data_IF_278849750919
#
_entry.id   IF_278849750919
#
_cell.length_a   1.000
_cell.length_b   1.000
_cell.length_c   1.000
_cell.angle_alpha   90.00
_cell.angle_beta   90.00
_cell.angle_gamma   90.00
#
_symmetry.space_group_name_H-M   'P 1'
#
loop_
_entity.id
_entity.type
_entity.pdbx_description
1 polymer ?
#
# COMPACT_ATOMS: atom_id res chain seq x y z
N UNK A 1 -5.57 13.33 -17.81
CA UNK A 1 -5.94 12.27 -16.82
C UNK A 1 -4.07 12.06 -16.48
N UNK A 2 -3.94 11.97 -14.89
CA UNK A 2 -2.31 11.53 -14.34
C UNK A 2 -2.21 9.61 -14.01
N UNK A 3 -1.23 9.24 -14.65
CA UNK A 3 -1.68 7.55 -14.26
C UNK A 3 -1.11 7.76 -13.11
N UNK A 4 -1.18 6.44 -12.31
CA UNK A 4 -0.66 6.01 -11.26
C UNK A 4 -0.07 4.80 -10.78
N UNK A 5 0.37 4.33 -9.94
CA UNK A 5 0.47 2.85 -9.49
C UNK A 5 0.69 2.69 -7.69
N UNK A 6 0.25 2.24 -7.56
CA UNK A 6 0.13 1.99 -6.26
C UNK A 6 0.97 0.33 -5.45
N UNK A 7 1.16 0.42 -4.53
CA UNK A 7 1.76 -0.74 -3.61
C UNK A 7 1.37 -0.50 -3.10
N UNK A 8 0.75 -2.38 -2.28
CA UNK A 8 0.11 -2.62 -1.48
C UNK A 8 0.13 -3.96 -0.84
N UNK A 9 0.00 -4.42 0.59
CA UNK A 9 0.38 -5.32 1.08
C UNK A 9 -1.17 -5.40 2.34
N UNK A 10 -1.28 -6.70 1.88
CA UNK A 10 -2.53 -7.07 2.61
C UNK A 10 -4.32 -6.06 2.19
N UNK A 11 -3.70 -5.66 1.02
CA UNK A 11 -4.87 -4.28 0.73
C UNK A 11 -4.44 -3.09 1.35
N UNK A 12 -3.76 -3.03 2.02
CA UNK A 12 -3.08 -1.75 2.92
C UNK A 12 -2.24 -1.07 1.75
N UNK A 13 -2.64 0.08 1.79
CA UNK A 13 -1.61 1.06 0.52
C UNK A 13 -0.32 1.39 1.69
N UNK A 14 0.41 1.60 0.60
CA UNK A 14 1.99 1.29 1.30
C UNK A 14 2.78 2.12 0.40
N UNK A 15 2.90 2.51 -0.61
CA UNK A 15 3.37 3.87 -1.36
C UNK A 15 2.08 4.20 -2.70
N UNK A 16 2.36 5.65 -3.20
CA UNK A 16 1.72 5.57 -4.54
C UNK A 16 2.34 6.60 -5.34
N UNK A 17 3.02 6.15 -6.73
CA UNK A 17 3.84 6.41 -7.41
C UNK A 17 2.98 7.14 -8.43
N UNK A 18 3.12 8.95 -9.35
CA UNK A 18 2.53 9.47 -9.88
C UNK A 18 3.27 9.78 -10.68
N UNK A 19 2.47 9.92 -12.66
CA UNK A 19 3.27 9.84 -13.48
C UNK A 19 4.43 8.99 -13.72
N UNK A 20 5.02 8.65 -13.60
CA UNK A 20 5.89 7.48 -14.00
C UNK A 20 5.90 6.26 -12.61
N UNK A 21 6.02 5.17 -12.62
CA UNK A 21 6.53 4.16 -11.65
C UNK A 21 7.34 3.48 -12.23
N UNK A 22 8.63 2.54 -10.94
CA UNK A 22 9.68 1.77 -10.72
C UNK A 22 8.68 0.75 -10.34
N UNK A 23 9.02 -0.67 -11.03
CA UNK A 23 8.86 -1.95 -11.07
C UNK A 23 9.50 -1.95 -8.90
N UNK A 24 8.57 -2.46 -8.74
CA UNK A 24 9.47 -2.31 -7.33
C UNK A 24 10.13 -3.74 -7.29
N UNK A 25 11.63 -3.46 -6.63
CA UNK A 25 12.49 -4.69 -6.90
C UNK A 25 12.66 -5.88 -6.24
N UNK A 26 11.42 -6.23 -5.51
CA UNK A 26 10.93 -7.40 -4.63
C UNK A 26 10.28 -7.98 -5.56
N UNK A 27 9.61 -7.29 -7.01
CA UNK A 27 8.98 -7.93 -7.62
C UNK A 27 10.07 -8.52 -9.37
N UNK A 28 8.87 -9.33 -9.93
CA UNK A 28 9.87 -10.27 -10.95
C UNK A 28 9.04 -10.05 -11.82
N UNK A 29 9.56 -10.19 -13.21
CA UNK A 29 8.18 -10.37 -14.82
C UNK A 29 7.53 -11.88 -13.94
N UNK A 30 7.59 -12.49 -13.48
CA UNK A 30 7.12 -13.90 -13.36
C UNK A 30 5.97 -13.68 -12.78
N UNK A 31 6.00 -12.74 -11.52
CA UNK A 31 4.70 -11.99 -10.43
C UNK A 31 3.67 -11.58 -11.44
N UNK A 32 3.33 -10.95 -12.63
CA UNK A 32 2.90 -10.45 -13.83
C UNK A 32 1.11 -10.77 -13.97
N UNK A 33 0.21 -10.42 -12.96
CA UNK A 33 -0.51 -10.87 -13.39
C UNK A 33 -1.79 -10.27 -13.99
N UNK A 34 -3.28 -10.78 -14.91
CA UNK A 34 -3.95 -9.71 -15.14
C UNK A 34 -5.33 -10.58 -14.87
N UNK A 35 -6.21 -9.44 -14.19
CA UNK A 35 -7.35 -9.78 -13.42
C UNK A 35 -8.64 -9.19 -14.82
N UNK A 36 -9.15 -9.83 -15.10
CA UNK A 36 -10.75 -9.55 -15.19
C UNK A 36 -11.49 -8.48 -14.30
N UNK A 37 -12.04 -7.23 -14.21
CA UNK A 37 -12.97 -6.83 -13.22
C UNK A 37 -14.46 -6.75 -14.11
N UNK A 38 -15.39 -8.07 -13.72
CA UNK A 38 -16.48 -7.63 -14.14
C UNK A 38 -17.60 -6.63 -13.19
N UNK A 39 -17.43 -5.71 -13.90
CA UNK A 39 -18.60 -4.65 -13.29
C UNK A 39 -19.62 -4.94 -13.29
N UNK A 40 -20.38 -5.01 -12.25
CA UNK A 40 -22.14 -4.98 -12.33
C UNK A 40 -22.45 -4.46 -13.97
N UNK A 41 -23.20 -5.10 -14.14
CA UNK A 41 -23.84 -4.95 -15.95
C UNK A 41 -24.66 -3.27 -15.41
N UNK A 42 -24.46 -2.19 -16.19
CA UNK A 42 -25.49 -1.21 -16.22
C UNK A 42 -26.37 -1.49 -17.28
N UNK A 43 -27.79 -1.72 -16.72
CA UNK A 43 -28.77 -2.24 -17.68
C UNK A 43 -29.11 -0.90 -18.74
N UNK A 44 -28.30 0.16 -19.18
CA UNK A 44 -28.47 0.85 -19.84
C UNK A 44 -27.79 0.79 -21.14
N UNK A 45 -26.66 0.52 -21.13
CA UNK A 45 -25.24 0.90 -22.42
C UNK A 45 -25.33 -0.79 -22.89
N UNK A 46 -25.62 -2.17 -22.00
CA UNK A 46 -25.02 -3.09 -23.09
C UNK A 46 -23.69 -3.58 -23.78
N UNK A 47 -22.49 -2.72 -23.40
CA UNK A 47 -21.07 -2.81 -23.26
C UNK A 47 -20.91 -3.56 -22.01
N UNK A 48 -20.10 -4.39 -22.44
CA UNK A 48 -19.11 -5.30 -21.16
C UNK A 48 -18.03 -4.76 -21.14
N UNK A 49 -17.30 -3.23 -21.03
CA UNK A 49 -16.07 -3.04 -21.04
C UNK A 49 -15.60 -3.74 -19.73
N UNK A 50 -14.92 -5.27 -20.00
CA UNK A 50 -14.51 -5.66 -19.25
C UNK A 50 -12.83 -5.07 -18.85
N UNK A 51 -12.88 -4.21 -18.05
CA UNK A 51 -11.95 -3.63 -17.40
C UNK A 51 -10.69 -4.67 -16.69
N UNK A 52 -9.36 -4.81 -17.39
CA UNK A 52 -8.50 -5.73 -16.87
C UNK A 52 -7.16 -4.72 -16.40
N UNK A 53 -7.00 -5.43 -14.90
CA UNK A 53 -6.62 -5.00 -13.92
C UNK A 53 -4.81 -5.71 -14.57
N UNK A 54 -4.06 -4.99 -14.10
CA UNK A 54 -2.30 -5.21 -14.20
C UNK A 54 -2.01 -5.23 -13.16
N UNK A 55 -1.19 -6.33 -12.70
CA UNK A 55 -0.20 -6.00 -11.27
C UNK A 55 0.51 -6.67 -11.37
N UNK A 56 1.50 -6.73 -10.44
CA UNK A 56 2.55 -7.61 -9.56
C UNK A 56 1.97 -8.15 -8.58
N UNK A 57 2.23 -9.38 -8.39
CA UNK A 57 1.13 -10.02 -7.58
C UNK A 57 1.90 -11.33 -6.38
N UNK A 58 2.51 -11.14 -5.68
CA UNK A 58 3.01 -12.42 -4.93
C UNK A 58 1.98 -12.15 -3.26
N UNK A 59 2.01 -13.45 -2.68
CA UNK A 59 1.97 -13.84 -1.59
C UNK A 59 2.63 -13.00 -0.12
N UNK A 60 2.66 -12.72 0.54
CA UNK A 60 3.13 -11.78 1.73
C UNK A 60 4.64 -12.99 2.40
N UNK A 61 4.42 -14.29 2.51
CA UNK A 61 5.37 -15.34 2.35
C UNK A 61 6.78 -15.09 1.84
N UNK A 62 5.89 -15.04 0.32
CA UNK A 62 7.11 -14.73 -1.15
C UNK A 62 7.94 -13.63 -0.43
N UNK A 63 7.26 -12.29 -0.26
CA UNK A 63 7.54 -11.11 -0.34
C UNK A 63 8.58 -11.30 1.11
N UNK A 64 8.47 -12.12 1.93
CA UNK A 64 8.90 -11.72 3.51
C UNK A 64 10.25 -12.01 3.02
N UNK A 65 10.13 -13.82 2.23
CA UNK A 65 11.83 -14.19 2.21
C UNK A 65 12.64 -13.39 1.08
N UNK A 66 11.79 -12.51 0.14
CA UNK A 66 12.53 -11.54 -1.06
C UNK A 66 13.40 -10.54 -0.21
N UNK A 67 12.42 -10.05 1.07
CA UNK A 67 12.94 -8.53 1.93
C UNK A 67 14.03 -9.43 2.60
N UNK A 68 13.86 -10.42 3.28
CA UNK A 68 14.91 -11.21 3.96
C UNK A 68 16.08 -11.26 3.84
N UNK A 69 16.21 -11.54 2.24
CA UNK A 69 17.18 -11.96 1.40
C UNK A 69 18.31 -10.47 0.87
N UNK A 70 17.68 -9.89 0.99
CA UNK A 70 18.11 -8.41 0.92
C UNK A 70 18.54 -7.75 1.82
N UNK A 71 18.15 -8.44 3.38
CA UNK A 71 18.82 -7.75 4.51
C UNK A 71 17.86 -7.24 5.21
N UNK A 72 16.28 -7.15 5.17
CA UNK A 72 15.16 -6.03 5.66
C UNK A 72 14.53 -7.28 6.49
N UNK A 73 14.57 -6.85 7.73
CA UNK A 73 14.09 -8.02 8.65
C UNK A 73 13.54 -7.18 9.71
N UNK A 74 12.47 -8.47 10.81
CA UNK A 74 12.43 -7.33 11.86
C UNK A 74 13.60 -6.67 12.76
N UNK A 75 14.91 -7.28 12.71
CA UNK A 75 16.06 -6.17 13.32
C UNK A 75 16.16 -5.22 13.07
N UNK A 76 15.86 -5.12 11.11
CA UNK A 76 16.10 -3.55 10.68
C UNK A 76 15.52 -3.03 10.99
N UNK A 77 13.70 -3.49 11.00
CA UNK A 77 13.04 -2.68 11.78
C UNK A 77 13.26 -1.67 12.53
N UNK A 78 13.66 -3.05 14.16
CA UNK A 78 13.60 -2.09 14.83
C UNK A 78 14.79 -1.21 15.35
N UNK A 79 15.73 -1.63 14.72
CA UNK A 79 17.12 -0.70 14.32
C UNK A 79 16.31 0.68 13.65
N UNK A 80 15.36 0.58 12.53
CA UNK A 80 15.50 2.46 12.08
C UNK A 80 14.60 2.65 13.04
N UNK A 81 13.59 2.12 13.47
CA UNK A 81 12.32 2.50 14.79
C UNK A 81 13.17 3.08 15.96
N UNK A 82 14.13 2.74 16.77
CA UNK A 82 14.99 3.75 17.48
C UNK A 82 15.43 3.85 16.85
N UNK A 83 16.56 4.50 15.85
CA UNK A 83 17.05 5.63 15.17
C UNK A 83 15.99 6.61 15.23
N UNK A 84 14.77 6.71 14.31
CA UNK A 84 13.89 6.85 14.48
C UNK A 84 13.34 7.80 15.31
N UNK A 85 12.71 6.99 16.95
CA UNK A 85 12.13 7.72 18.24
C UNK A 85 13.46 8.55 18.64
N UNK A 86 14.54 8.04 18.75
CA UNK A 86 15.42 9.04 19.32
C UNK A 86 15.64 10.15 18.38
N UNK A 87 15.61 9.81 16.88
CA UNK A 87 15.60 11.90 16.40
C UNK A 87 14.99 12.48 16.37
N UNK A 88 13.29 11.88 16.51
CA UNK A 88 12.36 12.76 17.08
C UNK A 88 11.84 13.28 18.31
N UNK A 89 12.47 12.27 19.33
CA UNK A 89 12.65 13.10 21.09
C UNK A 89 13.77 14.04 20.78
N UNK A 90 14.14 13.97 20.18
CA UNK A 90 15.29 15.35 20.24
C UNK A 90 15.00 16.54 19.66
N UNK A 91 13.76 16.94 19.10
CA UNK A 91 13.27 18.01 18.15
C UNK A 91 12.82 18.51 19.80
N UNK A 92 12.94 19.66 19.60
CA UNK A 92 12.35 20.63 19.93
C UNK A 92 11.43 21.47 20.00
N UNK A 93 10.29 21.50 20.65
CA UNK A 93 9.08 22.24 21.25
C UNK A 93 8.56 20.18 20.53
N UNK A 94 7.40 19.89 21.60
CA UNK A 94 7.01 18.49 22.07
C UNK A 94 5.72 18.75 20.66
N UNK A 95 5.53 18.84 19.51
CA UNK A 95 4.79 19.18 17.97
C UNK A 95 5.40 17.74 17.49
N UNK A 96 5.46 16.89 17.75
CA UNK A 96 5.99 15.46 17.16
C UNK A 96 4.96 15.06 15.61
N UNK A 97 4.15 15.89 15.39
CA UNK A 97 2.95 15.65 14.20
C UNK A 97 2.71 17.17 14.20
N UNK A 98 2.59 17.35 12.09
CA UNK A 98 2.02 18.70 11.91
C UNK A 98 0.97 19.86 12.84
N UNK A 99 1.06 20.59 13.13
CA UNK A 99 0.90 21.35 14.17
C UNK A 99 -0.60 21.19 14.49
N UNK A 100 -0.87 20.35 15.40
CA UNK A 100 -2.34 19.66 15.98
C UNK A 100 -2.84 21.53 16.51
N UNK A 101 -4.50 21.93 16.31
CA UNK A 101 -4.82 23.09 16.72
C UNK A 101 -5.35 22.74 18.41
N UNK A 102 -5.42 21.59 18.47
CA UNK A 102 -5.60 21.35 20.20
C UNK A 102 -4.52 21.14 21.20
N UNK A 103 -3.84 21.81 21.48
CA UNK A 103 -2.81 21.29 22.50
C UNK A 103 -2.48 20.02 23.26
N UNK A 104 -3.96 20.01 24.23
CA UNK A 104 -4.29 18.80 25.10
C UNK A 104 -4.13 17.20 24.11
N UNK A 105 -4.76 17.71 22.53
CA UNK A 105 -4.54 16.52 21.99
C UNK A 105 -3.27 16.02 21.44
N UNK A 106 -2.45 17.07 21.08
CA UNK A 106 -0.83 17.30 20.43
C UNK A 106 0.02 16.67 21.54
N UNK A 107 0.13 17.14 22.70
CA UNK A 107 0.46 16.48 24.31
C UNK A 107 0.08 15.03 24.25
N UNK A 108 -1.09 14.58 24.60
CA UNK A 108 -1.16 12.95 24.48
C UNK A 108 -0.84 12.31 23.62
N UNK A 109 -0.45 12.39 22.15
CA UNK A 109 0.01 11.88 20.59
C UNK A 109 1.40 11.76 21.06
N UNK A 110 2.65 12.73 21.53
CA UNK A 110 3.31 13.12 21.94
C UNK A 110 3.73 12.03 23.18
N UNK A 111 2.94 12.38 24.31
CA UNK A 111 2.91 10.98 25.58
C UNK A 111 3.00 9.35 24.98
N UNK A 112 1.68 9.43 24.30
CA UNK A 112 1.38 7.94 23.56
C UNK A 112 2.98 7.53 22.71
N UNK A 113 2.99 8.39 21.56
CA UNK A 113 4.22 8.03 20.99
C UNK A 113 5.92 7.70 22.31
N UNK A 114 6.09 8.56 23.00
CA UNK A 114 6.92 8.30 23.83
C UNK A 114 6.80 6.94 24.33
N UNK A 115 5.86 6.53 24.99
CA UNK A 115 5.56 5.38 25.70
C UNK A 115 5.51 4.17 25.11
N UNK A 116 5.47 4.25 23.45
CA UNK A 116 5.38 3.07 23.37
C UNK A 116 6.29 2.57 22.42
N UNK A 117 6.51 0.61 22.77
CA UNK A 117 7.66 0.20 22.39
C UNK A 117 7.51 -0.36 20.68
N UNK A 118 8.01 -0.77 19.86
CA UNK A 118 8.03 -1.27 18.92
C UNK A 118 6.90 -2.15 18.85
N UNK A 119 6.36 -2.95 19.43
CA UNK A 119 5.61 -4.32 19.55
C UNK A 119 4.14 -3.37 19.81
N UNK A 120 3.66 -2.52 20.40
CA UNK A 120 2.99 -1.58 20.92
C UNK A 120 2.28 -1.12 19.28
N UNK A 121 3.46 -0.57 18.56
CA UNK A 121 3.01 -0.11 17.74
C UNK A 121 3.21 -0.97 16.34
N UNK A 122 3.31 -2.30 16.46
CA UNK A 122 2.90 -3.35 15.24
C UNK A 122 1.23 -3.81 15.74
N UNK A 123 1.30 -3.54 16.97
CA UNK A 123 -0.40 -4.04 17.85
C UNK A 123 -1.38 -3.26 17.33
N UNK A 124 -0.50 -1.93 17.44
CA UNK A 124 -1.47 -0.78 16.78
C UNK A 124 -1.76 -0.63 15.03
N UNK A 125 -0.54 -1.43 14.32
CA UNK A 125 -0.83 -1.50 13.31
C UNK A 125 -1.33 -2.76 12.57
N UNK A 126 -1.63 -3.77 13.13
CA UNK A 126 -2.56 -4.76 12.69
C UNK A 126 -3.95 -4.52 13.20
N UNK A 127 -4.16 -3.87 14.31
CA UNK A 127 -5.77 -3.17 14.71
C UNK A 127 -6.10 -2.13 13.28
N UNK A 128 -5.22 -0.90 12.91
CA UNK A 128 -5.39 -0.34 12.04
C UNK A 128 -5.82 -1.53 10.55
N UNK A 129 -4.84 -2.47 10.38
CA UNK A 129 -5.22 -3.81 9.00
C UNK A 129 -6.44 -4.19 9.42
N UNK A 130 -6.63 -5.12 10.29
CA UNK A 130 -8.18 -5.18 10.93
C UNK A 130 -9.07 -4.69 10.09
N UNK A 131 -9.27 -3.43 10.77
CA UNK A 131 -10.55 -2.29 10.67
C UNK A 131 -10.60 -1.56 9.45
N UNK A 132 -9.58 -2.27 8.19
CA UNK A 132 -9.65 -1.68 7.42
C UNK A 132 -9.21 0.04 7.20
N UNK A 133 -8.46 0.95 7.98
CA UNK A 133 -8.93 2.15 8.13
C UNK A 133 -7.52 2.73 7.34
N UNK A 134 -7.51 3.21 5.79
CA UNK A 134 -6.48 3.74 5.26
C UNK A 134 -7.23 5.27 5.11
N UNK A 135 -5.61 6.07 5.14
CA UNK A 135 -5.44 7.69 5.11
C UNK A 135 -6.50 8.31 3.94
N UNK A 136 -6.97 7.89 2.54
CA UNK A 136 -7.67 7.69 2.23
C UNK A 136 -9.59 7.64 2.72
N UNK A 137 -9.54 6.22 3.13
CA UNK A 137 -10.84 5.85 4.23
C UNK A 137 -11.53 6.63 5.20
N UNK A 138 -10.48 7.11 5.53
CA UNK A 138 -10.55 8.08 6.97
C UNK A 138 -11.24 9.58 6.48
N UNK A 139 -11.05 9.99 5.49
CA UNK A 139 -11.29 11.71 4.82
C UNK A 139 -12.86 11.32 4.23
N UNK A 140 -12.79 10.24 3.79
CA UNK A 140 -14.23 9.72 3.51
C UNK A 140 -15.33 9.60 4.06
N UNK A 141 -15.08 9.84 5.64
CA UNK A 141 -16.12 9.67 6.29
C UNK A 141 -16.37 8.46 6.78
N UNK A 142 -16.19 6.96 6.54
CA UNK A 142 -16.53 6.15 6.40
C UNK A 142 -16.20 5.03 7.73
N UNK A 143 -15.22 5.92 8.78
CA UNK A 143 -14.80 5.03 9.49
C UNK A 143 -15.29 6.03 10.61
N UNK A 144 -15.64 5.57 11.76
CA UNK A 144 -15.50 6.12 13.40
C UNK A 144 -14.07 6.34 13.67
N UNK A 145 -13.91 7.68 14.57
CA UNK A 145 -12.31 7.94 14.58
C UNK A 145 -11.95 7.14 15.75
N UNK A 146 -10.57 6.46 15.35
CA UNK A 146 -10.36 5.35 16.01
C UNK A 146 -10.27 5.71 17.85
N UNK A 147 -10.40 4.62 18.70
CA UNK A 147 -10.37 5.28 19.91
C UNK A 147 -9.03 4.62 20.18
N UNK A 148 -8.35 4.11 19.78
CA UNK A 148 -6.81 3.81 20.44
C UNK A 148 -5.87 5.23 19.57
N UNK A 149 -5.16 5.62 20.53
CA UNK A 149 -3.92 6.70 19.92
C UNK A 149 -3.02 6.33 18.70
N UNK A 150 -2.72 5.58 18.91
CA UNK A 150 -1.56 5.08 17.97
C UNK A 150 -2.22 4.33 16.99
N UNK A 151 -3.27 3.54 16.74
CA UNK A 151 -4.13 3.55 15.40
C UNK A 151 -4.48 5.04 14.87
N UNK A 152 -5.00 5.78 15.63
CA UNK A 152 -5.25 7.25 15.34
C UNK A 152 -4.16 7.62 14.74
N UNK A 153 -2.99 7.42 15.15
CA UNK A 153 -1.79 8.47 14.34
C UNK A 153 -1.55 7.43 13.34
N UNK A 154 -1.27 6.18 13.11
CA UNK A 154 -0.89 5.60 12.23
C UNK A 154 -1.73 5.69 10.59
N UNK A 155 -3.04 5.86 11.01
CA UNK A 155 -4.23 6.52 9.97
C UNK A 155 -4.12 7.66 10.00
N UNK A 156 -3.07 8.84 10.77
CA UNK A 156 -3.43 10.34 10.17
C UNK A 156 -2.64 10.64 9.51
N UNK A 157 -2.58 11.93 9.36
CA UNK A 157 -1.78 12.78 8.62
C UNK A 157 -0.39 13.23 9.79
N UNK A 158 -0.78 12.19 10.64
CA UNK A 158 0.81 12.68 11.25
C UNK A 158 2.46 12.01 11.22
N UNK A 159 2.92 13.30 10.70
CA UNK A 159 4.65 13.12 10.04
C UNK A 159 5.13 14.37 11.56
N UNK A 160 6.64 13.99 11.48
CA UNK A 160 7.50 15.14 12.32
C UNK A 160 7.49 16.12 10.98
N UNK A 161 7.37 17.45 11.38
CA UNK A 161 7.99 18.17 10.28
C UNK A 161 9.73 18.05 10.19
N UNK A 162 10.19 17.54 9.97
CA UNK A 162 11.64 17.17 9.88
C UNK A 162 11.76 16.38 8.44
N UNK A 163 12.93 17.05 7.43
CA UNK A 163 12.89 16.46 5.88
C UNK A 163 13.80 15.67 5.91
N UNK A 164 14.55 15.43 6.95
CA UNK A 164 15.26 13.57 7.51
C UNK A 164 14.25 12.96 7.84
N UNK A 165 13.17 13.04 8.32
CA UNK A 165 12.34 11.74 9.20
C UNK A 165 10.84 11.66 8.43
N UNK A 166 11.18 12.32 7.30
CA UNK A 166 9.54 12.19 6.90
C UNK A 166 9.59 10.46 5.47
N UNK A 167 8.62 10.28 6.27
CA UNK A 167 8.38 8.74 5.53
C UNK A 167 8.16 8.55 3.90
N UNK A 168 8.51 7.78 3.72
CA UNK A 168 8.33 7.36 2.42
C UNK A 168 7.07 6.20 1.94
N UNK A 169 6.76 5.82 2.85
CA UNK A 169 5.45 5.34 2.83
C UNK A 169 3.81 6.15 3.37
N UNK A 170 2.92 5.56 2.71
CA UNK A 170 1.47 6.27 3.23
C UNK A 170 0.97 6.35 4.23
N UNK A 171 1.84 5.48 5.71
CA UNK A 171 1.30 5.40 6.73
C UNK A 171 2.19 6.43 7.97
N UNK A 172 2.05 7.63 7.46
CA UNK A 172 2.70 8.43 8.02
C UNK A 172 3.46 8.68 9.44
N UNK A 173 2.38 8.36 10.58
CA UNK A 173 2.60 8.15 11.60
C UNK A 173 3.32 6.95 12.11
N UNK A 174 3.73 5.59 11.57
CA UNK A 174 4.48 4.83 11.77
C UNK A 174 5.41 5.03 12.24
N UNK A 175 6.56 4.81 12.97
CA UNK A 175 7.65 5.33 13.30
C UNK A 175 8.76 4.82 12.65
N UNK A 176 8.61 4.76 11.22
CA UNK A 176 9.98 4.69 10.28
C UNK A 176 9.87 5.38 9.01
N UNK A 177 11.03 5.63 8.40
CA UNK A 177 11.01 6.55 6.99
C UNK A 177 10.92 5.60 6.15
N UNK A 178 11.55 4.60 6.06
CA UNK A 178 11.94 3.33 4.69
C UNK A 178 10.67 3.04 4.30
N UNK A 179 10.49 2.60 2.98
CA UNK A 179 9.57 1.78 2.42
C UNK A 179 10.02 0.26 3.00
N UNK A 180 10.98 0.31 2.83
CA UNK A 180 11.05 -1.55 2.94
C UNK A 180 11.19 -2.01 4.28
N UNK A 181 11.80 -0.91 5.19
CA UNK A 181 10.92 -1.40 6.31
C UNK A 181 9.62 -0.95 7.70
N UNK A 182 9.15 -0.47 6.61
CA UNK A 182 7.59 -0.25 6.85
C UNK A 182 6.95 -1.69 6.10
N UNK A 183 7.43 -1.88 5.26
CA UNK A 183 7.13 -3.39 4.47
C UNK A 183 7.39 -4.73 5.13
N UNK A 184 8.64 -4.58 5.82
CA UNK A 184 8.49 -5.23 7.29
C UNK A 184 7.19 -5.53 7.83
N UNK A 185 7.77 -4.28 8.64
CA UNK A 185 6.02 -4.07 9.85
C UNK A 185 4.40 -4.00 9.08
N UNK A 186 4.28 -4.39 8.28
CA UNK A 186 2.73 -4.44 7.38
C UNK A 186 3.02 -6.18 7.54
N UNK A 187 4.24 -6.45 6.74
CA UNK A 187 4.50 -7.89 6.88
C UNK A 187 4.21 -8.72 8.29
N UNK A 188 4.55 -8.44 8.91
CA UNK A 188 4.47 -8.98 10.38
C UNK A 188 3.22 -8.75 11.44
N UNK A 189 2.24 -8.01 10.78
CA UNK A 189 0.78 -8.15 10.87
C UNK A 189 -0.06 -8.54 9.89
N UNK A 190 -0.10 -8.83 8.50
CA UNK A 190 -0.77 -9.57 7.76
C UNK A 190 -0.56 -11.08 7.79
N UNK A 191 -1.44 -11.88 7.40
CA UNK A 191 -1.36 -13.62 7.25
C UNK A 191 -0.81 -13.58 6.14
N UNK A 192 0.10 -14.94 5.73
CA UNK A 192 1.17 -14.91 5.16
C UNK A 192 0.58 -15.80 3.72
N UNK A 193 -1.12 -15.69 3.28
CA UNK A 193 -1.09 -15.47 2.31
C UNK A 193 -1.61 -14.26 1.52
N UNK A 194 -1.55 -13.10 2.68
CA UNK A 194 -2.13 -12.06 2.46
C UNK A 194 -1.25 -11.42 0.60
N UNK A 195 -2.06 -10.92 0.08
CA UNK A 195 -1.83 -10.50 -1.56
C UNK A 195 -0.81 -9.34 -1.17
N UNK A 196 0.63 -9.09 -1.88
CA UNK A 196 1.15 -7.88 -1.96
C UNK A 196 1.08 -7.84 -3.17
N UNK A 197 1.12 -6.70 -3.54
CA UNK A 197 0.62 -6.01 -5.14
C UNK A 197 1.26 -4.46 -5.34
N UNK A 198 1.94 -4.35 -6.75
CA UNK A 198 2.09 -3.40 -7.46
C UNK A 198 0.80 -3.46 -8.62
N UNK A 199 0.04 -2.42 -8.20
CA UNK A 199 -0.74 -1.97 -9.74
C UNK A 199 -0.51 -1.09 -10.48
N UNK A 200 -0.34 -1.45 -12.02
CA UNK A 200 -0.08 -0.37 -12.70
C UNK A 200 -0.93 -0.50 -13.55
N UNK A 201 -2.19 -0.71 -13.91
CA UNK A 201 -3.14 -0.95 -14.86
C UNK A 201 -3.74 0.88 -15.68
N UNK A 202 -3.70 1.81 -15.26
CA UNK A 202 -2.88 3.04 -15.59
C UNK A 202 -1.87 3.16 -16.76
N UNK A 203 -0.84 2.89 -16.22
CA UNK A 203 0.39 2.96 -17.27
C UNK A 203 0.63 1.84 -18.21
N UNK A 204 -0.68 0.59 -18.14
CA UNK A 204 -0.53 -0.36 -19.13
C UNK A 204 -1.77 0.42 -20.15
N UNK A 205 -2.60 0.68 -19.82
CA UNK A 205 -4.36 0.67 -20.80
C UNK A 205 -4.21 2.53 -21.11
N UNK A 206 -2.98 3.48 -20.11
CA UNK A 206 -3.07 5.05 -21.48
C UNK A 206 -1.87 5.63 -21.31
N UNK A 207 -0.78 4.79 -21.02
CA UNK A 207 0.90 5.39 -20.97
C UNK A 207 1.47 4.66 -22.30
N UNK A 208 1.06 3.31 -22.71
CA UNK A 208 1.23 2.54 -23.83
C UNK A 208 2.61 1.82 -22.83
N UNK A 209 2.98 1.09 -21.41
CA UNK A 209 3.47 0.01 -20.76
C UNK A 209 3.13 -1.03 -21.96
N UNK A 210 3.90 -2.02 -22.14
CA UNK A 210 4.06 -2.84 -23.19
C UNK A 210 4.47 -4.30 -22.07
N UNK A 211 4.98 -4.22 -20.87
CA UNK A 211 5.21 -4.78 -19.85
C UNK A 211 4.55 -6.34 -19.87
N UNK A 212 3.51 -6.52 -20.49
CA UNK A 212 2.05 -7.71 -20.45
C UNK A 212 1.62 -7.87 -21.61
N UNK A 213 2.05 -7.06 -22.59
CA UNK A 213 1.85 -7.53 -23.97
C UNK A 213 2.14 -9.14 -24.39
N UNK A 214 3.31 -9.68 -23.62
CA UNK A 214 3.30 -11.76 -24.26
C UNK A 214 2.38 -11.60 -23.68
N UNK A 215 1.64 -11.36 -22.24
CA UNK A 215 0.35 -12.77 -21.67
C UNK A 215 -0.99 -12.15 -22.18
N UNK A 216 -0.92 -10.92 -22.95
CA UNK A 216 -2.05 -10.43 -23.19
C UNK A 216 -2.13 -11.29 -25.18
N UNK A 217 -1.04 -11.72 -25.90
CA UNK A 217 -0.78 -12.55 -27.04
C UNK A 217 -1.30 -13.96 -26.82
N UNK A 218 -1.17 -14.19 -25.48
CA UNK A 218 -0.93 -15.89 -24.88
C UNK A 218 -2.72 -16.57 -24.80
N UNK A 219 -3.85 -15.14 -24.89
CA UNK A 219 -5.44 -15.45 -24.59
C UNK A 219 -5.68 -15.53 -25.92
N UNK A 220 -5.58 -15.85 -27.21
CA UNK A 220 -6.28 -16.47 -28.21
C UNK A 220 -6.22 -18.12 -28.36
N UNK A 221 -7.07 -18.87 -28.07
CA UNK A 221 -7.80 -19.51 -28.72
C UNK A 221 -9.67 -19.42 -28.62
N UNK A 222 -10.21 -19.52 -29.45
CA UNK A 222 -10.17 -20.30 -30.51
C UNK A 222 -10.99 -19.90 -32.05
N UNK A 223 -10.79 -20.60 -33.22
CA UNK A 223 -10.96 -20.55 -34.39
C UNK A 223 -12.46 -20.66 -34.27
N UNK A 224 -12.72 -19.79 -35.63
CA UNK A 224 -13.61 -19.77 -36.79
C UNK A 224 -14.92 -20.92 -36.37
N UNK A 225 -15.88 -20.45 -36.16
CA UNK A 225 -17.07 -21.12 -37.04
C UNK A 225 -18.07 -19.79 -37.68
N UNK A 226 -17.64 -19.48 -38.88
CA UNK A 226 -18.53 -19.32 -39.66
C UNK A 226 -19.56 -19.98 -39.88
N UNK A 227 -20.64 -19.50 -40.05
CA UNK A 227 -21.91 -20.22 -40.31
C UNK A 227 -21.79 -20.49 -41.79
N UNK A 228 -21.16 -21.96 -42.29
CA UNK A 228 -21.58 -21.93 -43.77
C UNK A 228 -23.46 -21.68 -44.11
N UNK A 229 -23.37 -20.78 -45.27
CA UNK A 229 -25.34 -20.15 -46.29
C UNK A 229 -25.01 -21.82 -46.34
N UNK A 230 -25.65 -22.83 -46.00
CA UNK A 230 -26.14 -23.54 -47.25
C UNK A 230 -27.28 -22.97 -48.15
N UNK A 231 -26.74 -22.66 -49.60
CA UNK A 231 -28.15 -22.57 -50.09
C UNK A 231 -29.08 -23.53 -50.48
N UNK A 232 -30.14 -23.71 -50.31
CA UNK A 232 -31.42 -23.75 -50.80
C UNK A 232 -32.20 -22.90 -51.42
#
# INVERSE_FOLDING_TARGET
MTCSSEITIGGHELTVMRRSYTVWEFFKAEDRVIRARGLPANPLQNIYYRHRDFAYSVTADVLRRRLGRAGFTRTTLEQEFQAYYHAVCRLPDTMFFRTYPDPERAQARADAFRAATLNDWLDALAKTVEIGVTRVGRNAFEFAQPKNILVDIISGPDEPDNRDLRSKHCLLGFPCSSLNNMSVALLEVVPGEALCEQEVTMFVEFDGDTSFDDMMLRKKPLQNDEPAYDDI
#
